data_IF_966081425582
#
_entry.id   IF_966081425582
#
_cell.length_a   1.000
_cell.length_b   1.000
_cell.length_c   1.000
_cell.angle_alpha   90.00
_cell.angle_beta   90.00
_cell.angle_gamma   90.00
#
_symmetry.space_group_name_H-M   'P 1'
#
loop_
_entity.id
_entity.type
_entity.pdbx_description
1 polymer ?
#
# COMPACT_ATOMS: atom_id res chain seq x y z
N UNK A 1 -18.92 -22.65 6.41
CA UNK A 1 -18.30 -21.30 7.05
C UNK A 1 -19.26 -20.39 6.51
N UNK A 2 -19.78 -19.07 7.66
CA UNK A 2 -20.70 -18.52 6.88
C UNK A 2 -20.45 -17.47 5.43
N UNK A 3 -21.47 -16.57 5.03
CA UNK A 3 -20.73 -15.71 3.98
C UNK A 3 -21.37 -14.46 4.72
N UNK A 4 -20.54 -13.14 4.43
CA UNK A 4 -20.72 -12.11 4.86
C UNK A 4 -21.40 -11.02 3.94
N UNK A 5 -22.26 -10.01 4.15
CA UNK A 5 -22.56 -9.07 3.22
C UNK A 5 -21.34 -8.23 3.93
N UNK A 6 -20.45 -7.54 3.15
CA UNK A 6 -19.41 -5.91 3.64
C UNK A 6 -18.84 -6.18 1.65
N UNK A 7 -18.48 -5.10 1.88
CA UNK A 7 -17.12 -4.41 0.85
C UNK A 7 -16.35 -5.33 0.07
N UNK A 8 -16.18 -5.08 -1.25
CA UNK A 8 -15.18 -6.17 -1.69
C UNK A 8 -13.70 -6.02 -1.12
N UNK A 9 -13.21 -4.49 -0.68
CA UNK A 9 -12.25 -4.66 -0.25
C UNK A 9 -11.86 -5.20 1.14
N UNK A 10 -12.86 -5.60 1.86
CA UNK A 10 -12.87 -5.96 3.41
C UNK A 10 -12.95 -7.73 3.48
N UNK A 11 -13.23 -8.22 2.31
CA UNK A 11 -13.53 -9.69 2.40
C UNK A 11 -12.49 -10.51 2.52
N UNK A 12 -11.45 -9.74 2.04
CA UNK A 12 -9.90 -10.61 2.35
C UNK A 12 -9.95 -10.59 3.99
N UNK A 13 -9.81 -9.76 4.76
CA UNK A 13 -9.64 -9.14 5.99
C UNK A 13 -10.51 -10.37 7.16
N UNK A 14 -12.28 -10.06 6.25
CA UNK A 14 -13.24 -11.29 7.30
C UNK A 14 -12.72 -12.54 6.41
N UNK A 15 -12.36 -12.95 5.85
CA UNK A 15 -11.68 -14.32 5.67
C UNK A 15 -10.28 -15.02 6.59
N UNK A 16 -9.53 -13.84 6.52
CA UNK A 16 -8.20 -13.71 7.85
C UNK A 16 -9.02 -13.88 9.10
N UNK A 17 -9.87 -13.61 9.50
CA UNK A 17 -10.36 -13.45 10.83
C UNK A 17 -11.53 -15.10 10.85
N UNK A 18 -11.72 -15.62 9.78
CA UNK A 18 -12.56 -16.59 10.11
C UNK A 18 -12.31 -18.04 10.43
N UNK A 19 -11.72 -18.79 11.23
CA UNK A 19 -11.03 -19.72 11.61
C UNK A 19 -11.30 -20.91 10.53
N UNK A 20 -10.65 -21.28 9.85
CA UNK A 20 -10.82 -22.59 8.53
C UNK A 20 -10.93 -21.60 7.11
N UNK A 21 -10.92 -20.30 6.95
CA UNK A 21 -11.17 -19.77 5.65
C UNK A 21 -9.53 -19.86 5.10
N UNK A 22 -9.55 -20.02 4.26
CA UNK A 22 -8.28 -20.39 3.06
C UNK A 22 -8.20 -19.72 2.31
N UNK A 23 -9.68 -19.17 1.50
CA UNK A 23 -9.89 -18.17 0.68
C UNK A 23 -10.95 -18.26 0.11
N UNK A 24 -11.29 -16.88 -0.31
CA UNK A 24 -12.96 -15.74 -0.22
C UNK A 24 -12.87 -15.53 -2.00
N UNK A 25 -14.46 -15.59 -1.90
CA UNK A 25 -14.48 -14.53 -3.63
C UNK A 25 -15.58 -14.01 -3.14
N UNK A 26 -15.58 -12.90 -3.59
CA UNK A 26 -16.90 -11.85 -3.68
C UNK A 26 -17.70 -11.39 -4.49
N UNK A 27 -18.70 -10.66 -4.66
CA UNK A 27 -19.82 -10.71 -5.71
C UNK A 27 -20.47 -9.54 -5.15
N UNK A 28 -21.32 -8.83 -6.12
CA UNK A 28 -22.44 -7.75 -6.25
C UNK A 28 -23.49 -8.85 -5.32
N UNK A 29 -23.56 -10.21 -5.69
CA UNK A 29 -24.83 -10.90 -4.57
C UNK A 29 -25.30 -10.23 -3.33
N UNK A 30 -26.62 -9.83 -4.11
CA UNK A 30 -27.16 -9.09 -2.34
C UNK A 30 -26.64 -7.81 -2.00
N UNK A 31 -26.45 -6.71 -2.87
CA UNK A 31 -25.15 -5.55 -2.71
C UNK A 31 -24.13 -5.82 -2.18
N UNK A 32 -23.65 -7.01 -2.21
CA UNK A 32 -21.90 -7.55 -1.96
C UNK A 32 -21.74 -8.55 -0.99
N UNK A 33 -21.74 -9.91 -1.62
CA UNK A 33 -21.55 -11.00 -0.55
C UNK A 33 -20.09 -11.41 -1.37
N UNK A 34 -19.28 -11.83 0.29
CA UNK A 34 -17.76 -12.48 0.63
C UNK A 34 -18.30 -13.96 1.08
N UNK A 35 -17.99 -14.89 -0.08
CA UNK A 35 -17.96 -15.70 0.10
C UNK A 35 -16.60 -16.65 0.65
N UNK A 36 -17.21 -17.09 1.94
CA UNK A 36 -15.64 -17.36 2.86
C UNK A 36 -15.60 -19.36 2.63
N UNK A 37 -14.62 -19.97 2.06
CA UNK A 37 -13.99 -20.83 1.47
C UNK A 37 -13.07 -21.59 2.36
N UNK A 38 -13.08 -22.86 2.13
CA UNK A 38 -11.78 -23.86 3.18
C UNK A 38 -11.51 -24.92 2.08
N UNK A 39 -10.09 -25.30 2.28
CA UNK A 39 -9.51 -26.47 1.58
C UNK A 39 -8.21 -25.81 0.85
N UNK A 40 -7.32 -26.70 0.27
CA UNK A 40 -6.38 -26.39 -0.64
C UNK A 40 -6.34 -25.64 -1.83
N UNK A 41 -6.21 -24.48 -1.89
CA UNK A 41 -6.00 -23.60 -3.02
C UNK A 41 -5.11 -22.76 -3.49
N UNK A 42 -4.64 -22.30 -5.06
CA UNK A 42 -3.36 -21.60 -4.67
C UNK A 42 -3.90 -20.50 -6.01
N UNK A 43 -2.91 -19.90 -6.16
CA UNK A 43 -3.40 -18.78 -7.70
C UNK A 43 -3.86 -19.21 -9.09
N UNK A 44 -3.07 -20.25 -9.22
CA UNK A 44 -3.08 -20.80 -9.96
C UNK A 44 -4.61 -21.41 -10.51
N UNK A 45 -5.32 -21.66 -9.39
CA UNK A 45 -6.84 -22.29 -9.12
C UNK A 45 -7.90 -21.49 -9.20
N UNK A 46 -7.50 -19.93 -9.79
CA UNK A 46 -8.22 -18.82 -9.62
C UNK A 46 -8.73 -18.86 -10.92
N UNK A 47 -10.01 -18.70 -11.34
CA UNK A 47 -11.07 -18.47 -12.95
C UNK A 47 -10.74 -17.31 -13.38
N UNK A 48 -10.33 -16.79 -14.13
CA UNK A 48 -10.74 -15.34 -15.08
C UNK A 48 -12.48 -15.09 -15.19
N UNK A 49 -12.93 -14.04 -14.87
CA UNK A 49 -14.40 -13.51 -15.02
C UNK A 49 -14.15 -12.17 -15.41
N UNK A 50 -15.42 -11.99 -16.89
CA UNK A 50 -15.16 -10.95 -17.27
C UNK A 50 -16.48 -9.80 -16.37
N UNK A 51 -16.80 -9.71 -15.16
CA UNK A 51 -17.15 -9.24 -14.25
C UNK A 51 -15.96 -8.60 -13.42
N UNK A 52 -15.78 -7.25 -13.88
CA UNK A 52 -15.02 -6.22 -13.23
C UNK A 52 -14.80 -5.97 -11.86
N UNK A 53 -16.12 -6.50 -11.20
CA UNK A 53 -16.27 -6.23 -10.00
C UNK A 53 -16.13 -7.51 -8.62
N UNK A 54 -15.96 -8.54 -9.39
CA UNK A 54 -15.63 -9.77 -8.48
C UNK A 54 -14.05 -9.62 -8.06
N UNK A 55 -13.79 -9.97 -7.14
CA UNK A 55 -12.63 -10.12 -6.37
C UNK A 55 -12.46 -11.46 -6.26
N UNK A 56 -11.22 -12.30 -6.06
CA UNK A 56 -11.14 -13.53 -5.19
C UNK A 56 -9.97 -13.26 -4.62
N UNK A 57 -9.29 -14.26 -3.78
CA UNK A 57 -8.11 -14.18 -3.03
C UNK A 57 -7.73 -15.07 -1.82
N UNK A 58 -6.89 -15.91 -1.59
CA UNK A 58 -6.05 -16.99 -1.07
C UNK A 58 -5.58 -16.06 0.10
N UNK A 59 -5.89 -16.79 1.72
CA UNK A 59 -5.86 -16.09 2.56
C UNK A 59 -4.63 -17.04 3.23
N UNK A 60 -3.48 -17.14 3.01
CA UNK A 60 -2.59 -17.79 3.25
C UNK A 60 -2.37 -17.95 4.99
N UNK A 61 -2.66 -19.13 5.57
CA UNK A 61 -1.86 -18.99 6.81
C UNK A 61 -0.08 -18.41 6.78
N UNK A 62 -0.09 -17.59 7.58
CA UNK A 62 1.04 -16.86 7.45
C UNK A 62 2.09 -17.87 7.03
N UNK A 63 2.81 -16.97 6.03
CA UNK A 63 4.23 -17.90 5.98
C UNK A 63 4.65 -17.45 6.60
N UNK A 64 5.00 -19.17 7.28
CA UNK A 64 6.28 -19.72 8.10
C UNK A 64 7.82 -19.08 7.72
N UNK A 65 8.02 -18.07 7.50
CA UNK A 65 8.94 -18.25 6.11
C UNK A 65 8.90 -16.12 5.44
N UNK A 66 8.10 -15.41 6.39
CA UNK A 66 8.33 -14.31 5.85
C UNK A 66 10.18 -13.20 6.63
N UNK A 67 10.51 -12.82 5.81
CA UNK A 67 11.96 -12.13 5.80
C UNK A 67 11.74 -11.61 6.67
N UNK A 68 12.82 -11.24 7.91
CA UNK A 68 13.05 -9.78 8.34
C UNK A 68 13.29 -8.65 7.76
N UNK A 69 12.52 -7.44 8.42
CA UNK A 69 12.87 -5.91 7.89
C UNK A 69 12.59 -4.97 8.97
N UNK A 70 13.66 -4.10 9.11
CA UNK A 70 12.95 -2.37 9.67
C UNK A 70 11.92 -2.14 9.49
N UNK A 71 11.10 -1.23 9.94
CA UNK A 71 10.01 0.06 9.89
C UNK A 71 10.92 0.94 10.22
N UNK A 72 10.52 2.63 9.56
CA UNK A 72 10.65 3.61 9.57
C UNK A 72 9.57 4.46 9.37
N UNK A 73 8.90 5.70 9.42
CA UNK A 73 7.77 6.18 9.27
C UNK A 73 8.40 7.57 8.59
N UNK A 74 7.50 7.78 7.29
CA UNK A 74 7.75 9.34 6.99
C UNK A 74 6.75 9.62 6.00
N UNK A 75 6.91 11.76 5.88
CA UNK A 75 5.80 12.11 4.94
C UNK A 75 6.37 13.18 4.65
N UNK A 76 7.57 13.30 3.17
CA UNK A 76 7.74 14.17 2.67
C UNK A 76 7.09 14.91 1.39
N UNK A 77 5.89 14.57 1.44
CA UNK A 77 5.01 15.06 0.04
C UNK A 77 5.16 14.91 -1.15
N UNK A 78 6.54 14.26 -1.59
CA UNK A 78 7.11 14.32 -2.95
C UNK A 78 6.02 13.32 -3.78
N UNK A 79 6.53 13.79 -4.93
CA UNK A 79 5.52 12.44 -6.34
C UNK A 79 6.47 11.30 -5.77
N UNK A 80 5.98 10.06 -5.26
CA UNK A 80 6.61 8.98 -5.20
C UNK A 80 6.91 8.29 -6.81
N UNK A 81 8.26 7.74 -6.28
CA UNK A 81 8.96 7.33 -7.51
C UNK A 81 8.01 6.14 -8.20
N UNK A 82 7.36 5.61 -8.02
CA UNK A 82 5.99 4.54 -8.39
C UNK A 82 5.32 4.91 -8.89
N UNK A 83 5.11 6.84 -9.21
CA UNK A 83 3.91 7.19 -9.80
C UNK A 83 5.20 7.78 -11.63
N UNK A 84 6.18 7.43 -11.53
CA UNK A 84 7.11 7.61 -12.98
C UNK A 84 6.12 6.63 -13.83
N UNK A 85 6.37 6.93 -14.94
CA UNK A 85 5.87 6.34 -16.17
C UNK A 85 7.20 4.87 -16.43
N UNK A 86 6.81 3.93 -16.60
CA UNK A 86 7.78 3.00 -17.05
C UNK A 86 8.10 2.08 -15.76
N UNK A 87 8.03 2.51 -14.24
CA UNK A 87 8.28 2.53 -12.98
C UNK A 87 7.27 0.57 -12.78
N UNK A 88 6.03 0.47 -13.34
CA UNK A 88 5.25 -0.12 -12.85
C UNK A 88 4.81 -1.34 -14.61
N UNK A 89 4.90 -2.30 -14.65
CA UNK A 89 4.78 -3.49 -16.21
C UNK A 89 3.10 -2.83 -16.39
N UNK A 90 3.24 -2.52 -17.81
CA UNK A 90 1.82 -1.68 -18.59
C UNK A 90 1.97 -0.33 -18.99
N UNK A 91 1.14 -0.41 -20.13
CA UNK A 91 1.44 0.91 -21.12
C UNK A 91 0.08 1.56 -19.93
N UNK A 92 0.51 3.45 -19.56
CA UNK A 92 -0.10 4.23 -18.48
C UNK A 92 0.00 3.46 -17.26
N UNK A 93 0.62 2.52 -16.82
CA UNK A 93 0.45 2.12 -15.40
C UNK A 93 1.45 2.76 -14.24
N UNK A 94 1.61 3.27 -13.19
CA UNK A 94 1.82 4.04 -12.46
C UNK A 94 0.68 5.01 -11.32
N UNK A 95 1.68 4.55 -10.03
CA UNK A 95 1.02 5.19 -8.80
C UNK A 95 0.63 6.59 -8.81
N UNK A 96 -0.94 7.24 -8.68
CA UNK A 96 -1.69 8.42 -9.26
C UNK A 96 -0.56 9.45 -8.14
N UNK A 97 -0.42 10.32 -8.39
CA UNK A 97 0.18 11.89 -7.75
C UNK A 97 -0.76 12.76 -7.53
N UNK A 98 -1.04 13.38 -6.89
CA UNK A 98 -1.92 14.83 -7.35
C UNK A 98 -1.23 16.25 -6.95
N UNK A 99 -2.11 17.13 -7.90
CA UNK A 99 -2.05 18.78 -7.40
C UNK A 99 -1.31 19.22 -6.08
N UNK A 100 -1.44 20.24 -5.64
CA UNK A 100 -1.29 20.96 -4.53
C UNK A 100 -2.17 20.70 -3.47
N UNK A 101 -3.15 20.72 -3.83
CA UNK A 101 -4.63 20.00 -3.26
C UNK A 101 -4.55 18.99 -2.20
N UNK A 102 -3.49 17.98 -3.05
CA UNK A 102 -3.55 16.60 -2.46
C UNK A 102 -4.86 15.55 -2.99
N UNK A 103 -5.67 15.75 -3.78
CA UNK A 103 -6.78 15.42 -4.02
C UNK A 103 -7.26 15.41 -5.39
N UNK A 104 -6.68 16.05 -6.32
CA UNK A 104 -6.65 16.49 -7.83
C UNK A 104 -5.45 15.33 -8.75
N UNK A 105 -6.09 14.60 -9.13
CA UNK A 105 -5.07 13.11 -9.53
C UNK A 105 -4.27 13.77 -10.64
N UNK A 106 -2.86 13.77 -10.91
CA UNK A 106 -2.78 13.97 -12.27
C UNK A 106 -3.04 13.11 -13.39
N UNK A 107 -3.54 13.27 -14.82
CA UNK A 107 -3.22 12.42 -15.72
C UNK A 107 -2.51 11.98 -16.52
N UNK A 108 -1.09 13.10 -16.04
CA UNK A 108 0.10 12.76 -17.27
C UNK A 108 0.80 12.19 -15.73
N UNK A 109 1.32 11.21 -16.02
CA UNK A 109 2.79 10.84 -14.98
C UNK A 109 3.98 11.09 -15.41
N UNK A 110 4.50 12.25 -15.99
CA UNK A 110 5.08 13.31 -16.08
C UNK A 110 5.18 14.48 -15.50
N UNK A 111 4.99 14.38 -15.19
CA UNK A 111 4.67 16.33 -14.20
C UNK A 111 5.67 15.80 -13.38
N UNK A 112 6.89 16.69 -13.06
CA UNK A 112 7.24 16.84 -12.25
C UNK A 112 6.97 17.21 -10.54
N UNK A 113 8.13 16.58 -10.04
CA UNK A 113 7.75 16.51 -8.52
C UNK A 113 8.04 17.92 -7.69
N UNK A 114 7.32 18.09 -6.92
CA UNK A 114 6.93 19.34 -5.94
C UNK A 114 8.33 19.23 -5.44
N UNK A 115 8.87 17.96 -4.96
CA UNK A 115 10.21 18.09 -4.62
C UNK A 115 11.94 18.94 -5.20
N UNK A 116 11.12 18.42 -6.39
CA UNK A 116 12.19 18.73 -7.77
C UNK A 116 11.81 20.83 -7.76
N UNK A 117 12.97 21.22 -8.66
CA UNK A 117 12.81 22.97 -9.09
C UNK A 117 11.96 23.21 -9.80
N UNK A 118 10.57 23.44 -9.32
CA UNK A 118 9.63 23.97 -10.43
C UNK A 118 8.34 22.67 -10.29
N UNK A 119 8.34 21.93 -9.84
CA UNK A 119 7.29 21.15 -10.13
C UNK A 119 6.26 20.95 -9.08
N UNK A 120 5.09 20.18 -9.53
CA UNK A 120 3.83 20.45 -8.98
C UNK A 120 3.32 19.04 -9.08
N UNK A 121 3.69 18.10 -9.21
CA UNK A 121 3.05 16.81 -8.64
C UNK A 121 3.68 16.31 -7.33
N UNK A 122 2.67 16.03 -6.26
CA UNK A 122 3.10 15.53 -4.73
C UNK A 122 2.08 14.29 -4.49
N UNK A 123 2.38 13.55 -3.30
CA UNK A 123 1.51 12.75 -2.84
C UNK A 123 -0.13 12.94 -2.72
N UNK A 124 -0.70 11.89 -3.18
CA UNK A 124 -2.38 12.26 -2.87
C UNK A 124 -2.24 11.63 -1.45
N UNK A 125 -3.87 12.76 -0.75
CA UNK A 125 -4.05 12.30 0.12
C UNK A 125 -4.72 11.23 0.92
N UNK A 126 -5.23 10.71 -0.32
CA UNK A 126 -5.87 9.30 0.39
C UNK A 126 -4.77 8.02 -0.19
N UNK A 127 -3.56 8.37 0.00
CA UNK A 127 -1.99 7.57 0.18
C UNK A 127 -1.56 7.19 1.65
N UNK A 128 -2.75 7.45 2.95
CA UNK A 128 -2.50 7.58 3.80
C UNK A 128 -2.96 5.84 4.52
N UNK A 129 -2.27 5.81 5.72
CA UNK A 129 -2.59 4.49 6.54
C UNK A 129 -3.84 4.42 7.07
N UNK A 130 -4.88 3.15 7.19
CA UNK A 130 -5.80 3.38 7.78
C UNK A 130 -5.96 1.66 8.69
N UNK A 131 -7.10 1.54 9.76
CA UNK A 131 -7.06 0.36 10.21
C UNK A 131 -8.30 -0.06 9.62
N UNK A 132 -8.51 -1.60 9.57
CA UNK A 132 -9.47 -1.97 9.19
C UNK A 132 -10.35 -2.64 10.53
N UNK A 133 -9.56 -3.18 11.79
CA UNK A 133 -10.05 -3.26 12.66
C UNK A 133 -8.64 -3.45 13.73
N UNK A 134 -8.41 -3.70 15.36
CA UNK A 134 -7.83 -3.23 15.92
C UNK A 134 -6.30 -4.19 15.90
N UNK A 135 -6.60 -5.12 14.64
CA UNK A 135 -5.02 -6.36 14.72
C UNK A 135 -4.50 -5.81 12.97
N UNK A 136 -5.56 -5.52 12.03
CA UNK A 136 -5.23 -5.17 10.99
C UNK A 136 -5.53 -3.49 10.18
N UNK A 137 -4.25 -3.46 9.47
CA UNK A 137 -4.56 -1.82 8.78
C UNK A 137 -3.83 -2.30 7.65
N UNK A 138 -4.53 -1.26 6.79
CA UNK A 138 -3.69 -1.09 5.33
C UNK A 138 -3.11 0.15 5.26
N UNK A 139 -2.13 0.64 4.67
CA UNK A 139 -1.14 1.29 4.11
C UNK A 139 -0.52 1.29 2.71
N UNK A 140 0.08 2.45 2.97
CA UNK A 140 1.51 2.59 1.52
C UNK A 140 3.08 3.06 2.42
N UNK A 141 4.09 2.64 1.68
CA UNK A 141 5.48 2.51 2.32
C UNK A 141 6.24 2.74 0.59
N UNK A 142 7.60 3.41 1.22
CA UNK A 142 8.51 3.21 0.41
C UNK A 142 9.58 1.98 0.82
N UNK A 143 10.31 1.38 0.00
CA UNK A 143 10.93 -0.32 0.58
C UNK A 143 11.75 -0.42 -0.88
N UNK A 144 13.42 -0.77 -0.24
CA UNK A 144 14.20 -1.69 -0.76
C UNK A 144 14.01 -2.85 -0.48
N UNK A 145 13.81 -4.09 -1.64
CA UNK A 145 13.86 -5.27 -1.19
C UNK A 145 14.90 -6.15 -2.29
N UNK A 146 16.17 -6.56 -1.21
CA UNK A 146 16.94 -7.18 -2.19
C UNK A 146 16.92 -8.28 -3.22
N UNK A 147 17.19 -8.16 -4.33
CA UNK A 147 17.36 -9.38 -5.37
C UNK A 147 15.74 -8.34 -6.21
N UNK A 148 14.99 -7.62 -5.60
CA UNK A 148 13.90 -7.06 -6.97
C UNK A 148 14.17 -6.05 -7.31
N UNK A 149 13.90 -5.05 -9.20
CA UNK A 149 14.24 -4.20 -9.60
C UNK A 149 13.33 -3.53 -8.82
N UNK A 150 13.14 -1.93 -9.03
CA UNK A 150 11.78 -1.02 -8.86
C UNK A 150 10.66 -1.36 -9.48
N UNK A 151 11.33 -1.94 -10.69
CA UNK A 151 9.28 -1.99 -11.63
C UNK A 151 8.94 -3.81 -11.42
N UNK A 152 9.67 -4.31 -10.26
CA UNK A 152 9.20 -5.29 -9.57
C UNK A 152 8.43 -5.16 -8.50
N UNK A 153 8.84 -4.47 -7.64
CA UNK A 153 8.41 -3.99 -6.08
C UNK A 153 7.48 -3.22 -6.59
N UNK A 154 7.20 -1.78 -7.28
CA UNK A 154 6.35 -0.74 -7.68
C UNK A 154 5.12 -1.47 -7.82
N UNK A 155 3.46 -0.92 -7.05
CA UNK A 155 2.62 -1.40 -6.61
C UNK A 155 2.31 -2.80 -6.21
N UNK A 156 3.76 -3.24 -6.15
CA UNK A 156 3.69 -4.62 -5.37
C UNK A 156 2.99 -4.89 -3.52
N UNK A 157 2.46 -5.62 -3.47
CA UNK A 157 1.84 -5.39 -1.82
C UNK A 157 2.55 -6.52 -0.51
N UNK A 158 3.02 -5.84 0.57
CA UNK A 158 3.32 -6.94 1.43
C UNK A 158 2.81 -7.22 2.76
N UNK A 159 2.48 -8.15 3.28
CA UNK A 159 1.87 -7.94 5.34
C UNK A 159 3.20 -7.71 5.82
N UNK A 160 2.94 -7.01 6.47
CA UNK A 160 4.27 -6.76 7.67
C UNK A 160 3.18 -7.36 9.01
N UNK A 161 4.50 -7.90 9.60
CA UNK A 161 3.74 -9.07 10.87
C UNK A 161 4.40 -8.20 12.00
N UNK A 162 4.16 -6.96 12.60
CA UNK A 162 4.83 -6.40 13.86
C UNK A 162 5.75 -7.43 14.99
N UNK A 163 6.98 -7.57 15.01
CA UNK A 163 7.68 -8.10 16.26
C UNK A 163 7.96 -7.77 17.10
N UNK A 164 8.18 -6.46 17.38
CA UNK A 164 8.70 -5.60 18.46
C UNK A 164 7.87 -3.95 18.44
N UNK A 165 7.97 -3.18 19.81
CA UNK A 165 7.36 -2.31 20.16
C UNK A 165 6.03 -2.29 20.53
N UNK A 166 4.94 -1.72 21.04
CA UNK A 166 3.25 -1.41 21.23
C UNK A 166 2.97 -1.63 20.00
N UNK A 167 2.95 -2.27 18.98
CA UNK A 167 2.35 -3.44 17.92
C UNK A 167 2.22 -4.82 17.60
N UNK A 168 3.22 -5.11 18.59
CA UNK A 168 3.46 -6.64 18.05
C UNK A 168 2.83 -7.29 18.11
N UNK A 169 2.72 -8.62 17.15
CA UNK A 169 1.73 -9.24 16.93
C UNK A 169 0.05 -8.48 15.88
N UNK A 170 0.11 -7.39 15.74
CA UNK A 170 -0.41 -6.48 14.53
C UNK A 170 0.03 -6.59 13.22
N UNK A 171 -0.87 -6.43 12.35
CA UNK A 171 -0.26 -6.64 10.87
C UNK A 171 -0.81 -5.07 10.36
N UNK A 172 0.44 -4.90 9.41
CA UNK A 172 -0.13 -3.90 8.45
C UNK A 172 0.29 -4.24 6.84
N UNK A 173 -0.94 -4.47 5.93
CA UNK A 173 -0.71 -4.82 4.94
C UNK A 173 0.15 -3.33 4.05
N UNK A 174 0.68 -3.06 3.39
CA UNK A 174 0.98 -2.06 2.35
C UNK A 174 1.69 -2.38 1.22
N UNK A 175 0.93 -1.24 0.18
CA UNK A 175 1.94 -0.95 -1.29
C UNK A 175 3.00 -0.67 -0.96
N UNK A 176 4.01 -0.91 -2.28
CA UNK A 176 5.16 0.09 -2.29
C UNK A 176 4.64 0.73 -3.30
N UNK A 177 4.92 1.98 -3.00
CA UNK A 177 4.83 3.44 -3.55
C UNK A 177 6.09 4.10 -4.14
N UNK A 178 6.80 3.94 -3.18
CA UNK A 178 8.14 4.43 -3.28
C UNK A 178 9.39 3.46 -3.42
N UNK A 179 10.48 4.37 -3.94
CA UNK A 179 11.75 3.63 -3.39
C UNK A 179 12.47 4.76 -2.49
N UNK A 180 12.98 3.69 -1.30
CA UNK A 180 13.78 4.87 -0.08
C UNK A 180 15.32 5.05 -1.45
N UNK A 181 16.05 6.01 -1.25
CA UNK A 181 17.32 6.11 -1.78
C UNK A 181 18.07 5.67 -0.52
N UNK A 182 17.47 5.87 0.69
CA UNK A 182 18.75 5.46 1.91
C UNK A 182 17.95 4.39 2.81
N UNK A 183 17.47 3.13 2.12
CA UNK A 183 16.81 2.35 2.81
C UNK A 183 17.56 1.01 3.16
N UNK A 184 17.92 0.75 3.63
CA UNK A 184 18.73 -0.80 4.09
C UNK A 184 17.99 -2.19 3.42
N UNK A 185 18.83 -3.52 2.99
CA UNK A 185 17.68 -3.82 2.72
C UNK A 185 16.97 -4.94 4.06
N UNK A 186 16.12 -4.50 3.10
CA UNK A 186 14.15 -5.07 4.07
C UNK A 186 13.59 -4.19 4.46
N UNK A 187 13.90 -2.83 4.89
CA UNK A 187 13.60 -1.71 4.95
C UNK A 187 12.19 -0.92 4.40
N UNK A 188 11.52 -1.07 5.38
CA UNK A 188 9.83 -0.26 4.81
C UNK A 188 9.78 1.07 5.90
N UNK A 189 9.85 2.13 4.61
CA UNK A 189 9.78 3.32 5.11
C UNK A 189 7.85 3.75 5.34
N UNK A 190 7.21 3.69 6.44
CA UNK A 190 5.55 3.60 6.33
C UNK A 190 5.05 5.12 6.07
N UNK A 191 4.20 5.41 5.03
CA UNK A 191 4.12 6.73 4.55
C UNK A 191 2.79 6.88 5.78
N UNK A 192 3.39 7.88 6.60
CA UNK A 192 2.41 8.28 7.80
C UNK A 192 2.61 9.95 7.98
N UNK A 193 1.56 10.36 7.55
CA UNK A 193 1.57 12.25 7.92
C UNK A 193 1.58 12.83 9.16
N UNK A 194 2.72 13.57 8.80
CA UNK A 194 3.60 13.92 10.25
C UNK A 194 4.93 12.68 10.66
N UNK A 195 4.86 11.76 10.07
CA UNK A 195 5.98 11.23 10.23
C UNK A 195 7.76 11.03 10.57
N UNK A 196 7.84 12.59 9.98
CA UNK A 196 9.00 13.21 9.05
C UNK A 196 9.63 13.26 7.89
N UNK A 197 9.84 14.66 7.22
CA UNK A 197 10.05 14.41 5.90
C UNK A 197 11.27 14.52 5.34
N UNK A 198 12.44 13.72 6.35
CA UNK A 198 13.74 13.02 5.77
C UNK A 198 14.75 13.95 5.34
N UNK A 199 15.02 13.20 4.16
CA UNK A 199 16.27 14.31 3.39
C UNK A 199 15.31 15.09 2.27
N UNK A 200 14.48 14.91 1.56
CA UNK A 200 13.41 15.61 1.00
C UNK A 200 12.41 16.38 1.81
N UNK A 201 11.77 17.39 1.37
CA UNK A 201 10.75 18.48 2.02
C UNK A 201 9.67 18.94 0.96
N UNK A 202 9.15 18.31 -0.16
CA UNK A 202 7.88 18.63 -1.03
C UNK A 202 6.78 19.62 0.04
N UNK A 203 6.41 19.22 1.55
CA UNK A 203 5.63 19.35 2.48
C UNK A 203 5.53 21.33 2.66
N UNK A 204 6.95 22.02 2.36
CA UNK A 204 6.64 23.08 1.99
C UNK A 204 6.57 24.10 1.13
N UNK A 205 6.79 23.39 0.03
CA UNK A 205 5.77 23.74 -1.15
C UNK A 205 4.11 23.66 -0.94
N UNK A 206 4.05 22.26 -1.05
CA UNK A 206 2.56 21.75 -0.86
C UNK A 206 1.61 22.67 0.32
N UNK A 207 2.30 22.66 1.41
CA UNK A 207 1.22 23.20 2.60
C UNK A 207 1.94 23.95 3.06
N UNK A 208 2.72 24.77 2.93
CA UNK A 208 3.96 25.54 3.28
C UNK A 208 4.37 25.90 5.11
N UNK A 209 4.56 24.07 5.18
CA UNK A 209 5.27 23.78 6.46
C UNK A 209 6.55 23.90 6.34
N UNK A 210 7.25 24.40 7.90
CA UNK A 210 8.98 24.81 8.27
C UNK A 210 9.48 24.13 7.23
N UNK A 211 10.77 24.52 7.43
CA UNK A 211 11.86 23.71 6.71
C UNK A 211 11.68 22.26 6.91
N UNK A 212 11.79 21.84 8.51
CA UNK A 212 12.02 20.58 8.77
C UNK A 212 10.35 19.69 9.07
N UNK A 213 9.75 20.13 8.41
CA UNK A 213 8.38 19.95 8.08
C UNK A 213 6.81 20.21 9.59
N UNK A 214 6.35 19.42 9.78
CA UNK A 214 5.26 19.41 10.85
C UNK A 214 6.51 19.34 12.61
N UNK A 215 7.39 18.28 12.39
CA UNK A 215 7.83 18.23 13.57
C UNK A 215 9.64 17.96 13.60
N UNK A 216 10.28 16.91 14.04
CA UNK A 216 11.14 16.69 13.91
C UNK A 216 11.86 16.01 12.27
N UNK A 217 12.68 16.41 11.55
CA UNK A 217 12.92 15.47 10.28
C UNK A 217 13.08 14.37 9.98
#
# INVERSE_FOLDING_TARGET
MSNAQIASNLCGGKCANTQGCTHFTWTQYNGGTCWMKQGAVSKSDAFATSDPTMVCGIVNSSPTGGAAGTTTRYWDCCKPSCAWPGKVSGSNSYVKSCQKDGNTAWSDGNVASGCGSGGTAFVCNNQIPWAINDQLAYGFAAATIPGLTEQQRCCACYKLDFTSGPVVGKSLIVQVVNSGSDVNPNQFDLQIPGGGVGIFNGCTSQWNTPTDGWGAR
#
